data_IF_302641861271
#
_entry.id   IF_302641861271
#
_cell.length_a   1.000
_cell.length_b   1.000
_cell.length_c   1.000
_cell.angle_alpha   90.00
_cell.angle_beta   90.00
_cell.angle_gamma   90.00
#
_symmetry.space_group_name_H-M   'P 1'
#
loop_
_entity.id
_entity.type
_entity.pdbx_description
1 polymer ?
#
# COMPACT_ATOMS: atom_id res chain seq x y z
N UNK A 1 12.46 9.83 -7.88
CA UNK A 1 12.94 8.96 -9.05
C UNK A 1 11.69 7.95 -8.42
N UNK A 2 11.29 7.40 -9.64
CA UNK A 2 10.20 6.38 -9.50
C UNK A 2 10.86 5.34 -8.83
N UNK A 3 10.85 5.01 -7.37
CA UNK A 3 10.75 3.66 -7.15
C UNK A 3 9.49 3.30 -6.77
N UNK A 4 8.82 2.21 -7.51
CA UNK A 4 7.27 1.66 -7.68
C UNK A 4 7.52 0.51 -6.57
N UNK A 5 6.36 0.10 -6.29
CA UNK A 5 6.34 -1.30 -5.22
C UNK A 5 4.61 -1.38 -5.05
N UNK A 6 4.49 -1.65 -3.99
CA UNK A 6 3.23 -2.59 -3.99
C UNK A 6 2.87 -2.49 -2.18
N UNK A 7 1.26 -2.33 -2.30
CA UNK A 7 0.56 -2.08 -0.97
C UNK A 7 -0.29 -2.81 -0.72
N UNK A 8 -0.28 -3.95 0.46
CA UNK A 8 -1.82 -4.59 0.67
C UNK A 8 -1.82 -5.08 1.67
N UNK A 9 -2.89 -6.43 2.15
CA UNK A 9 -3.28 -7.19 2.65
C UNK A 9 -2.70 -8.45 2.76
N UNK A 10 -2.68 -8.92 3.82
CA UNK A 10 -1.76 -10.75 4.16
C UNK A 10 -3.83 -10.68 4.64
N UNK A 11 -4.11 -11.95 3.99
CA UNK A 11 -4.71 -12.81 4.19
C UNK A 11 -4.92 -14.23 4.93
N UNK A 12 -5.67 -14.44 5.59
CA UNK A 12 -5.91 -16.01 6.55
C UNK A 12 -5.24 -16.87 5.80
N UNK A 13 -5.65 -17.07 4.66
CA UNK A 13 -5.15 -18.24 4.01
C UNK A 13 -3.47 -18.21 2.89
N UNK A 14 -3.22 -17.62 3.55
CA UNK A 14 -1.60 -17.01 3.06
C UNK A 14 -1.59 -17.04 1.66
N UNK A 15 -2.37 -16.15 1.17
CA UNK A 15 -2.79 -15.16 0.06
C UNK A 15 -2.20 -13.69 0.48
N UNK A 16 -2.20 -12.43 -0.60
CA UNK A 16 -2.22 -11.29 -0.39
C UNK A 16 -2.93 -10.79 -1.65
N UNK A 17 -3.53 -9.20 -0.94
CA UNK A 17 -4.66 -8.74 -2.30
C UNK A 17 -3.69 -7.59 -2.03
N UNK A 18 -2.99 -7.06 -2.98
CA UNK A 18 -2.08 -5.56 -3.21
C UNK A 18 -2.38 -4.92 -4.74
N UNK A 19 -1.83 -3.59 -4.24
CA UNK A 19 -1.95 -2.47 -5.51
C UNK A 19 -0.75 -1.64 -5.40
N UNK A 20 -0.61 -1.63 -7.19
CA UNK A 20 0.27 -0.79 -7.19
C UNK A 20 0.65 0.75 -6.68
N UNK A 21 1.74 0.70 -6.20
CA UNK A 21 2.11 2.43 -5.84
C UNK A 21 3.37 3.04 -7.19
N UNK A 22 3.23 4.05 -7.88
CA UNK A 22 4.13 4.50 -8.54
C UNK A 22 4.96 5.19 -8.35
N UNK A 23 5.16 5.76 -7.21
CA UNK A 23 6.20 7.04 -6.40
C UNK A 23 6.43 6.35 -5.23
N UNK A 24 7.86 6.51 -4.36
CA UNK A 24 8.60 6.40 -3.87
C UNK A 24 7.79 5.51 -2.49
N UNK A 25 7.68 3.91 -3.37
CA UNK A 25 7.28 2.87 -2.84
C UNK A 25 8.36 2.34 -1.58
N UNK A 26 9.57 2.69 -1.44
CA UNK A 26 10.62 2.78 -0.57
C UNK A 26 10.11 1.80 1.01
N UNK A 27 10.13 1.15 1.92
CA UNK A 27 9.63 0.77 3.05
C UNK A 27 9.95 1.93 4.42
N UNK A 28 11.50 2.72 3.76
CA UNK A 28 12.19 3.73 4.95
C UNK A 28 10.85 4.91 5.22
N UNK A 29 10.25 5.00 3.34
CA UNK A 29 9.02 6.24 3.16
C UNK A 29 7.88 5.43 3.91
N UNK A 30 7.43 4.42 3.12
CA UNK A 30 5.88 3.55 2.92
C UNK A 30 5.71 3.32 4.91
N UNK A 31 6.31 2.78 5.44
CA UNK A 31 6.28 2.70 6.69
C UNK A 31 5.80 3.53 7.45
N UNK A 32 5.90 5.19 7.90
CA UNK A 32 5.73 6.24 8.52
C UNK A 32 4.88 6.40 7.67
N UNK A 33 4.13 6.93 6.45
CA UNK A 33 3.30 7.09 5.83
C UNK A 33 2.20 6.59 6.20
N UNK A 34 2.20 4.70 5.98
CA UNK A 34 0.84 4.00 6.43
C UNK A 34 0.69 3.85 7.79
N UNK A 35 1.28 4.20 8.73
CA UNK A 35 1.15 4.19 9.95
C UNK A 35 0.30 5.65 10.10
N UNK A 36 0.86 7.33 9.56
CA UNK A 36 0.37 8.42 9.81
C UNK A 36 -1.21 8.29 9.09
N UNK A 37 -1.29 6.97 7.78
CA UNK A 37 -2.69 7.50 7.37
C UNK A 37 -3.61 6.54 8.23
N UNK A 38 -3.24 5.38 8.84
CA UNK A 38 -4.08 4.41 9.75
C UNK A 38 -4.35 4.94 10.93
N UNK A 39 -3.42 6.08 11.16
CA UNK A 39 -3.66 6.96 12.69
C UNK A 39 -4.72 8.05 12.43
N UNK A 40 -4.28 8.82 11.40
CA UNK A 40 -4.61 10.38 11.68
C UNK A 40 -6.01 10.41 10.87
N UNK A 41 -6.24 9.33 9.70
CA UNK A 41 -7.07 9.08 8.30
C UNK A 41 -8.08 8.53 9.14
N UNK A 42 -7.86 6.89 9.63
CA UNK A 42 -8.97 6.12 10.26
C UNK A 42 -9.20 5.62 11.47
N UNK A 43 -8.72 6.48 11.94
CA UNK A 43 -8.39 5.99 13.67
C UNK A 43 -7.91 4.71 14.19
N UNK A 44 -7.17 4.45 13.17
CA UNK A 44 -6.82 3.15 13.67
C UNK A 44 -7.75 1.70 13.36
N UNK A 45 -8.84 2.29 12.15
CA UNK A 45 -9.15 1.05 11.78
C UNK A 45 -8.84 0.24 10.47
N UNK A 46 -7.98 -0.68 11.22
CA UNK A 46 -7.11 -1.35 9.49
C UNK A 46 -7.91 -2.01 8.52
N UNK A 47 -9.75 -2.08 8.94
CA UNK A 47 -9.84 -3.19 8.05
C UNK A 47 -10.72 -2.00 6.93
N UNK A 48 -11.00 -0.39 7.42
CA UNK A 48 -11.39 0.46 6.26
C UNK A 48 -10.39 0.87 6.05
N UNK A 49 -9.21 0.94 6.68
CA UNK A 49 -7.86 1.23 5.98
C UNK A 49 -7.23 0.32 4.60
N UNK A 50 -7.68 -0.59 5.09
CA UNK A 50 -6.92 -1.85 3.97
C UNK A 50 -8.15 -1.60 2.71
N UNK A 51 -9.06 -1.81 3.27
CA UNK A 51 -10.39 -1.99 2.07
C UNK A 51 -10.08 -0.19 1.34
N UNK A 52 -9.99 0.84 2.03
CA UNK A 52 -9.67 1.84 0.84
C UNK A 52 -8.22 1.94 -0.11
N UNK A 53 -7.24 1.03 0.67
CA UNK A 53 -5.99 0.90 0.10
C UNK A 53 -5.71 -0.48 -0.95
N UNK A 54 -6.46 -0.91 -0.68
CA UNK A 54 -6.60 -2.19 -2.30
C UNK A 54 -7.35 -1.72 -3.05
N UNK A 55 -8.24 -1.02 -3.27
CA UNK A 55 -9.44 -0.37 -3.96
C UNK A 55 -8.55 0.73 -5.08
N UNK A 56 -7.21 0.82 -5.19
CA UNK A 56 -6.67 2.09 -5.84
C UNK A 56 -5.40 1.65 -6.21
N UNK A 57 -4.66 1.76 -7.47
CA UNK A 57 -3.78 1.95 -7.80
C UNK A 57 -3.16 3.39 -7.51
N UNK A 58 -1.71 3.68 -6.62
CA UNK A 58 -1.43 4.50 -6.65
C UNK A 58 -0.84 5.68 -6.90
N UNK A 59 -0.72 6.90 -7.25
CA UNK A 59 0.38 7.50 -7.82
C UNK A 59 1.52 7.44 -6.74
N UNK A 60 0.93 8.15 -5.90
CA UNK A 60 1.64 8.05 -4.38
C UNK A 60 0.42 8.02 -2.80
N UNK A 61 1.58 7.87 -2.34
CA UNK A 61 0.84 8.15 -0.87
C UNK A 61 1.25 8.79 0.13
N UNK A 62 0.16 9.65 0.57
CA UNK A 62 0.37 10.89 1.30
C UNK A 62 -0.57 11.07 2.52
N UNK A 63 -0.50 11.16 3.89
CA UNK A 63 -1.34 11.49 4.85
C UNK A 63 -2.25 13.02 4.67
N UNK A 64 -0.77 13.98 3.70
CA UNK A 64 -0.85 15.19 4.19
C UNK A 64 -2.02 15.52 2.72
N UNK A 65 -2.34 14.69 1.86
CA UNK A 65 -3.32 15.30 0.18
C UNK A 65 -4.65 15.05 0.73
N UNK A 66 -4.88 17.08 0.50
CA UNK A 66 -6.19 17.06 0.63
C UNK A 66 -6.89 17.46 -0.81
N UNK A 67 -8.43 17.12 -1.06
CA UNK A 67 -9.05 17.87 -2.46
C UNK A 67 -8.74 19.34 -2.52
N UNK A 68 -8.70 19.96 -1.40
CA UNK A 68 -8.73 21.30 -1.44
C UNK A 68 -7.24 21.96 -1.82
N UNK A 69 -6.50 21.32 -1.97
CA UNK A 69 -5.14 21.69 -1.95
C UNK A 69 -4.70 20.97 -3.21
N UNK A 70 -5.15 19.86 -3.94
CA UNK A 70 -4.59 19.04 -4.76
C UNK A 70 -5.44 19.50 -6.01
N UNK A 71 -4.51 19.41 -7.15
CA UNK A 71 -5.11 19.95 -8.81
C UNK A 71 -4.52 18.48 -9.63
N UNK A 72 -4.96 17.28 -9.48
CA UNK A 72 -4.74 15.93 -9.78
C UNK A 72 -4.60 16.61 -11.66
N UNK A 73 -3.84 15.40 -11.97
CA UNK A 73 -3.79 15.86 -13.68
C UNK A 73 -4.55 14.74 -14.05
N UNK A 74 -5.49 15.19 -15.66
CA UNK A 74 -6.07 13.70 -16.02
C UNK A 74 -5.79 12.34 -15.47
N UNK A 75 -6.78 11.69 -15.17
CA UNK A 75 -6.35 10.26 -14.52
C UNK A 75 -6.39 9.92 -13.64
N UNK A 76 -6.16 11.62 -12.04
CA UNK A 76 -5.51 11.09 -11.33
C UNK A 76 -7.15 11.49 -10.34
N UNK A 77 -7.16 10.87 -9.13
CA UNK A 77 -8.06 10.81 -8.13
C UNK A 77 -7.57 11.66 -6.72
N UNK A 78 -8.03 12.35 -6.27
CA UNK A 78 -7.36 12.39 -4.51
C UNK A 78 -8.04 11.99 -3.80
N UNK A 79 -7.48 10.92 -3.13
CA UNK A 79 -8.44 10.25 -1.65
C UNK A 79 -7.80 11.09 -0.56
N UNK A 80 -8.23 11.64 0.30
CA UNK A 80 -8.34 12.87 1.59
C UNK A 80 -7.95 12.08 2.24
N UNK A 81 -6.64 12.65 3.03
CA UNK A 81 -5.91 12.09 3.76
C UNK A 81 -4.78 10.22 3.68
N UNK A 82 -5.36 10.36 2.09
CA UNK A 82 -4.48 8.65 1.70
C UNK A 82 -3.33 9.14 0.58
N UNK A 83 -3.67 10.01 -0.25
CA UNK A 83 -2.62 10.14 -1.06
C UNK A 83 -3.67 10.45 -2.56
N UNK A 84 -2.94 10.14 -3.57
CA UNK A 84 -3.44 10.57 -5.55
C UNK A 84 -3.61 9.29 -5.80
N UNK A 85 -4.42 8.62 -6.27
CA UNK A 85 -5.29 7.21 -7.02
C UNK A 85 -4.97 7.76 -8.76
N UNK A 86 -4.60 6.87 -9.04
CA UNK A 86 -4.97 6.39 -10.54
C UNK A 86 -6.89 5.97 -10.65
N UNK A 87 -7.50 6.34 -11.70
CA UNK A 87 -8.86 6.50 -12.21
C UNK A 87 -8.64 5.70 -13.10
N UNK A 88 -7.68 5.20 -13.74
CA UNK A 88 -8.14 3.83 -15.07
C UNK A 88 -8.19 3.09 -14.30
N UNK A 89 -9.01 2.10 -15.52
CA UNK A 89 -10.06 0.80 -15.80
C UNK A 89 -8.89 0.18 -14.57
N UNK A 90 -9.18 -0.26 -13.08
CA UNK A 90 -8.54 -1.25 -12.34
C UNK A 90 -7.79 -2.21 -13.15
N UNK A 91 -6.34 -2.44 -13.05
CA UNK A 91 -5.87 -3.74 -12.96
C UNK A 91 -6.46 -4.51 -12.00
N UNK A 92 -7.29 -5.67 -12.03
CA UNK A 92 -7.46 -6.75 -10.82
C UNK A 92 -6.04 -6.54 -9.94
N UNK A 93 -6.53 -6.15 -8.40
CA UNK A 93 -5.75 -6.40 -7.86
C UNK A 93 -5.13 -7.74 -7.72
N UNK A 94 -2.92 -7.76 -7.81
CA UNK A 94 -2.74 -8.51 -7.70
C UNK A 94 -3.37 -9.50 -6.22
N UNK A 95 -3.78 -10.75 -7.17
CA UNK A 95 -4.04 -11.57 -5.82
C UNK A 95 -3.55 -13.11 -6.04
N UNK A 96 -3.12 -13.66 -4.83
CA UNK A 96 -1.95 -14.35 -5.11
C UNK A 96 -1.40 -15.18 -3.94
N UNK A 97 -0.69 -16.60 -3.55
CA UNK A 97 -0.44 -17.15 -2.78
C UNK A 97 1.11 -16.05 -2.37
N UNK A 98 1.16 -15.92 -1.51
CA UNK A 98 2.70 -15.46 -0.44
C UNK A 98 4.10 -16.04 -1.50
N UNK A 99 4.07 -17.12 -1.65
CA UNK A 99 4.86 -17.93 -2.29
C UNK A 99 5.48 -17.41 -3.86
N UNK A 100 4.07 -16.27 -4.23
CA UNK A 100 4.37 -15.34 -5.91
C UNK A 100 4.70 -14.04 -5.55
N UNK A 101 5.12 -13.80 -4.49
CA UNK A 101 5.93 -12.36 -4.31
C UNK A 101 7.17 -12.21 -4.90
N UNK A 102 7.90 -13.27 -5.43
CA UNK A 102 9.06 -12.91 -6.50
C UNK A 102 8.84 -12.71 -8.12
N UNK A 103 7.47 -12.76 -7.76
CA UNK A 103 7.03 -12.13 -9.71
C UNK A 103 6.28 -10.38 -9.42
N UNK A 104 6.89 -9.99 -8.36
CA UNK A 104 6.95 -8.64 -8.51
C UNK A 104 7.83 -7.37 -7.89
N UNK A 105 7.53 -6.59 -9.41
CA UNK A 105 8.96 -6.00 -9.04
C UNK A 105 8.88 -4.74 -8.52
N UNK A 106 9.90 -4.68 -7.55
CA UNK A 106 9.64 -3.67 -6.09
C UNK A 106 9.55 -4.66 -5.31
N UNK A 107 9.50 -3.17 -3.70
CA UNK A 107 8.76 -3.45 -2.46
C UNK A 107 7.55 -3.81 -2.50
N UNK A 108 7.08 -4.68 -1.60
CA UNK A 108 5.76 -5.16 -1.33
C UNK A 108 5.80 -5.09 0.20
N UNK A 109 5.00 -4.24 1.04
CA UNK A 109 4.35 -4.04 1.79
C UNK A 109 2.50 -4.63 2.55
N UNK A 110 2.97 -5.92 2.66
CA UNK A 110 1.65 -6.10 3.29
C UNK A 110 1.30 -6.33 4.55
N UNK A 111 0.21 -5.89 4.98
CA UNK A 111 -0.73 -5.58 6.13
C UNK A 111 -1.10 -6.51 6.56
N UNK A 112 -1.00 -6.93 7.88
CA UNK A 112 -1.43 -8.25 8.27
C UNK A 112 -2.45 -7.58 9.64
N UNK A 113 -4.34 -7.81 9.19
CA UNK A 113 -5.16 -6.99 9.88
C UNK A 113 -5.21 -7.50 11.42
N UNK A 114 -4.79 -8.68 11.61
CA UNK A 114 -5.19 -9.25 12.99
C UNK A 114 -4.08 -8.70 13.71
N UNK A 115 -3.09 -8.42 13.52
CA UNK A 115 -1.66 -7.92 14.14
C UNK A 115 -1.37 -6.26 14.13
N UNK A 116 -2.15 -5.85 12.92
CA UNK A 116 -1.50 -4.17 12.52
C UNK A 116 -0.17 -4.32 12.22
N UNK A 117 0.27 -5.62 11.56
CA UNK A 117 1.66 -5.37 11.46
C UNK A 117 2.09 -5.33 9.91
N UNK A 118 2.72 -5.04 9.73
CA UNK A 118 3.61 -4.50 8.21
C UNK A 118 4.50 -5.49 7.92
N UNK A 119 4.35 -6.13 6.73
CA UNK A 119 5.77 -7.06 6.59
C UNK A 119 6.40 -6.18 5.42
N UNK A 120 7.45 -6.70 4.92
CA UNK A 120 8.27 -6.01 4.01
C UNK A 120 9.15 -7.51 3.26
N UNK A 121 8.54 -7.00 1.99
CA UNK A 121 9.04 -8.29 1.17
C UNK A 121 9.99 -7.34 -0.09
N UNK A 122 10.71 -8.23 -0.45
CA UNK A 122 11.67 -7.87 -1.99
C UNK A 122 11.84 -8.61 -2.69
N UNK A 123 11.65 -9.15 -4.09
CA UNK A 123 11.63 -10.57 -4.96
C UNK A 123 12.89 -10.79 -4.24
N UNK A 124 14.11 -10.58 -4.17
CA UNK A 124 15.32 -11.08 -3.90
C UNK A 124 15.28 -11.83 -2.65
N UNK A 125 14.42 -11.65 -1.84
CA UNK A 125 14.20 -12.70 -0.54
C UNK A 125 13.12 -13.42 -0.41
N UNK A 126 12.44 -13.78 -1.44
CA UNK A 126 11.54 -14.61 -1.66
C UNK A 126 10.81 -14.80 -0.71
N UNK A 127 10.01 -15.44 0.19
CA UNK A 127 8.99 -15.68 1.29
C UNK A 127 9.48 -15.09 2.63
N UNK A 128 10.54 -14.57 2.80
CA UNK A 128 11.23 -14.37 4.23
C UNK A 128 11.05 -13.28 3.93
N UNK A 129 10.55 -12.23 5.03
CA UNK A 129 10.24 -11.07 4.94
C UNK A 129 11.65 -10.15 5.36
N UNK A 130 11.70 -9.04 4.35
CA UNK A 130 12.98 -7.96 4.62
C UNK A 130 12.46 -7.44 6.33
N UNK A 131 11.67 -7.36 6.72
CA UNK A 131 11.50 -6.58 7.97
C UNK A 131 9.95 -7.00 8.67
N UNK A 132 9.66 -6.97 9.77
CA UNK A 132 8.78 -6.79 10.14
C UNK A 132 8.20 -5.66 11.36
N UNK A 133 7.00 -5.11 10.59
CA UNK A 133 6.89 -3.05 12.38
C UNK A 133 5.74 -3.50 12.15
N UNK A 134 5.31 -2.68 13.35
CA UNK A 134 4.07 -2.04 13.63
C UNK A 134 3.64 -1.11 13.05
N UNK A 135 2.03 -0.90 12.96
CA UNK A 135 1.56 0.60 12.14
C UNK A 135 1.65 1.50 13.17
N UNK A 136 2.14 1.23 14.53
CA UNK A 136 2.13 2.13 15.69
C UNK A 136 3.06 2.32 15.81
#
# INVERSE_FOLDING_TARGET
MATPGYVGRLNADHTFTARYVHFDATPARLIPVLGGIWHDTFGRDTATFLDVLVRHDWIDLSPNTTAAGARPFPGEQTVDGVGTAAIDPATDPVNAPIGHLDRLDGWVLLIDPATDTVTVHHRDNGTVPAGRHRLA
#
